data_IF_992582155923
#
_entry.id   IF_992582155923
#
_cell.length_a   1.000
_cell.length_b   1.000
_cell.length_c   1.000
_cell.angle_alpha   90.00
_cell.angle_beta   90.00
_cell.angle_gamma   90.00
#
_symmetry.space_group_name_H-M   'P 1'
#
loop_
_entity.id
_entity.type
_entity.pdbx_description
1 polymer ?
#
# COMPACT_ATOMS: atom_id res chain seq x y z
N UNK A 1 5.64 -0.68 15.27
CA UNK A 1 5.46 -1.87 14.57
C UNK A 1 6.56 -2.10 13.46
N UNK A 2 6.97 -3.22 13.63
CA UNK A 2 8.38 -4.10 12.90
C UNK A 2 7.91 -5.42 12.03
N UNK A 3 6.55 -5.96 12.21
CA UNK A 3 6.03 -6.70 10.84
C UNK A 3 5.03 -5.98 9.92
N UNK A 4 4.80 -6.46 9.03
CA UNK A 4 3.59 -6.13 7.93
C UNK A 4 3.25 -7.38 7.45
N UNK A 5 2.01 -7.75 7.28
CA UNK A 5 1.36 -8.68 6.25
C UNK A 5 0.45 -7.96 4.92
N UNK A 6 0.90 -8.33 3.62
CA UNK A 6 -0.22 -8.29 2.75
C UNK A 6 -1.03 -9.51 2.81
N UNK A 7 -2.11 -8.83 2.22
CA UNK A 7 -3.35 -10.05 2.00
C UNK A 7 -4.06 -9.27 1.56
N UNK A 8 -5.19 -10.29 0.81
CA UNK A 8 -6.28 -10.17 -0.31
C UNK A 8 -7.17 -9.60 0.72
N UNK A 9 -8.06 -8.46 0.28
CA UNK A 9 -8.94 -8.05 1.54
C UNK A 9 -10.11 -8.84 1.68
N UNK A 10 -10.62 -9.14 2.87
CA UNK A 10 -12.22 -9.84 2.99
C UNK A 10 -13.03 -8.57 2.74
N UNK A 11 -12.89 -7.50 3.31
CA UNK A 11 -13.66 -6.40 3.12
C UNK A 11 -14.71 -6.13 1.64
N UNK A 12 -15.78 -6.03 1.89
CA UNK A 12 -16.15 -5.65 0.50
C UNK A 12 -15.59 -4.43 0.13
N UNK A 13 -15.73 -3.67 -1.52
CA UNK A 13 -14.83 -2.71 -1.37
C UNK A 13 -13.63 -2.56 -1.88
N UNK A 14 -12.59 -3.03 -1.20
CA UNK A 14 -11.76 -3.17 -0.73
C UNK A 14 -10.49 -4.67 -1.39
N UNK A 15 -9.31 -3.80 -2.26
CA UNK A 15 -8.61 -4.81 -2.82
C UNK A 15 -7.76 -5.58 -1.82
N UNK A 16 -6.81 -4.58 -0.67
CA UNK A 16 -6.26 -5.50 0.05
C UNK A 16 -6.00 -5.11 1.04
N UNK A 17 -5.71 -5.93 1.81
CA UNK A 17 -5.70 -5.62 3.74
C UNK A 17 -4.25 -5.62 4.10
N UNK A 18 -3.91 -4.39 5.13
CA UNK A 18 -2.42 -4.69 5.54
C UNK A 18 -2.41 -5.01 6.98
N UNK A 19 -1.78 -6.09 7.67
CA UNK A 19 -1.76 -5.56 9.12
C UNK A 19 -0.67 -5.57 9.45
N UNK A 20 -0.30 -4.83 11.00
CA UNK A 20 1.15 -4.48 11.29
C UNK A 20 1.21 -5.21 12.86
N UNK A 21 2.23 -5.53 13.13
CA UNK A 21 2.78 -6.16 14.13
C UNK A 21 3.87 -5.58 14.91
N UNK A 22 4.00 -5.86 16.21
CA UNK A 22 5.01 -5.54 16.92
C UNK A 22 5.89 -6.66 17.51
N UNK A 23 6.74 -5.74 17.72
CA UNK A 23 8.42 -7.22 18.14
C UNK A 23 7.91 -8.43 18.58
N UNK A 24 6.95 -8.59 19.31
CA UNK A 24 6.32 -9.45 20.15
C UNK A 24 5.20 -10.59 18.68
N UNK A 25 5.25 -9.87 18.02
CA UNK A 25 4.10 -10.30 16.47
C UNK A 25 2.62 -10.42 17.23
N UNK A 26 2.30 -9.27 18.17
CA UNK A 26 0.84 -9.03 18.25
C UNK A 26 0.40 -8.39 17.44
N UNK A 27 -0.47 -8.13 16.82
CA UNK A 27 -1.51 -7.26 15.68
C UNK A 27 -1.46 -5.89 16.79
N UNK A 28 -1.07 -4.51 15.83
CA UNK A 28 -1.00 -3.53 16.36
C UNK A 28 -2.34 -2.78 15.31
N UNK A 29 -2.06 -2.68 14.23
CA UNK A 29 -3.25 -2.28 13.29
C UNK A 29 -3.45 -2.99 12.16
N UNK A 30 -4.68 -2.63 11.59
CA UNK A 30 -5.67 -3.41 10.30
C UNK A 30 -5.94 -2.34 9.38
N UNK A 31 -5.10 -2.38 8.38
CA UNK A 31 -6.07 -1.21 7.15
C UNK A 31 -6.01 -1.82 6.40
N UNK A 32 -7.27 -1.51 5.09
CA UNK A 32 -7.59 -1.75 3.90
C UNK A 32 -7.80 -1.04 3.29
N UNK A 33 -6.59 -0.98 1.82
CA UNK A 33 -7.06 -0.14 1.03
C UNK A 33 -7.09 -0.31 -0.45
N UNK A 34 -7.20 0.23 -1.51
CA UNK A 34 -7.76 0.22 -2.82
C UNK A 34 -9.02 -0.09 -2.99
N UNK A 35 -9.53 0.67 -4.09
CA UNK A 35 -11.12 0.48 -4.70
C UNK A 35 -11.16 -0.63 -5.23
N UNK A 36 -12.13 -1.73 -4.80
CA UNK A 36 -12.43 -3.05 -5.74
C UNK A 36 -12.74 -2.82 -6.67
N UNK A 37 -12.46 -2.79 -8.15
CA UNK A 37 -12.85 -3.00 -9.50
C UNK A 37 -12.14 -1.99 -9.98
N UNK A 38 -11.52 -0.42 -9.11
CA UNK A 38 -10.78 0.78 -9.83
C UNK A 38 -9.68 0.29 -10.65
N UNK A 39 -9.43 0.96 -11.28
CA UNK A 39 -7.79 0.97 -11.82
C UNK A 39 -6.21 0.84 -10.92
N UNK A 40 -5.24 0.81 -11.26
CA UNK A 40 -4.27 1.39 -10.61
C UNK A 40 -3.05 0.37 -11.53
N UNK A 41 -1.81 1.33 -10.91
CA UNK A 41 -0.78 0.88 -12.20
C UNK A 41 0.05 -0.15 -12.46
N UNK A 42 -0.87 -0.98 -11.22
CA UNK A 42 -0.14 -2.66 -10.82
C UNK A 42 -1.18 -3.74 -11.96
N UNK A 43 -2.54 -2.64 -12.04
CA UNK A 43 -3.58 -3.61 -13.16
C UNK A 43 -3.40 -3.48 -14.64
N UNK A 44 -3.11 -1.64 -15.17
CA UNK A 44 -3.40 -0.77 -16.46
C UNK A 44 -2.07 -1.15 -16.79
N UNK A 45 -0.55 -1.01 -16.44
CA UNK A 45 0.87 -0.62 -16.50
C UNK A 45 0.63 1.18 -17.19
N UNK A 46 -0.43 1.98 -17.16
CA UNK A 46 -0.32 3.02 -17.69
C UNK A 46 0.24 4.26 -16.80
N UNK A 47 1.23 4.06 -17.11
CA UNK A 47 2.52 4.90 -16.15
C UNK A 47 2.02 6.72 -16.49
N UNK A 48 0.95 7.00 -17.51
CA UNK A 48 0.49 8.52 -17.66
C UNK A 48 -0.52 8.34 -16.43
N UNK A 49 -1.48 7.20 -16.20
CA UNK A 49 -2.34 7.49 -15.56
C UNK A 49 -1.94 7.12 -14.09
N UNK A 50 -0.53 6.76 -13.84
CA UNK A 50 0.10 6.37 -12.51
C UNK A 50 0.50 8.24 -12.11
N UNK A 51 0.94 8.69 -13.18
CA UNK A 51 1.55 10.02 -12.99
C UNK A 51 0.42 10.88 -12.26
N UNK A 52 -0.50 11.47 -13.18
CA UNK A 52 -1.89 11.99 -13.15
C UNK A 52 -2.73 11.52 -11.17
N UNK A 53 -2.69 10.16 -11.02
CA UNK A 53 -2.51 10.05 -9.72
C UNK A 53 -1.85 10.42 -8.65
N UNK A 54 -0.61 10.39 -8.83
CA UNK A 54 0.56 10.54 -7.82
C UNK A 54 0.44 12.10 -7.89
N UNK A 55 0.11 13.01 -9.03
CA UNK A 55 -0.26 14.49 -9.11
C UNK A 55 -1.14 14.93 -8.43
N UNK A 56 -2.50 14.48 -8.17
CA UNK A 56 -3.49 14.23 -7.61
C UNK A 56 -3.18 14.32 -5.99
N UNK A 57 -2.65 13.16 -5.72
CA UNK A 57 -2.31 12.60 -4.27
C UNK A 57 -0.97 13.01 -3.58
N UNK A 58 -0.32 14.17 -4.40
CA UNK A 58 0.81 14.61 -4.00
C UNK A 58 0.56 15.93 -2.87
N UNK A 59 -0.38 15.89 -1.94
CA UNK A 59 -0.77 17.40 -1.60
C UNK A 59 -0.71 16.70 -0.04
N UNK A 60 -0.62 17.83 0.59
CA UNK A 60 0.10 18.24 2.39
C UNK A 60 -1.16 17.50 2.95
N UNK A 61 -2.35 16.85 2.38
CA UNK A 61 -3.67 16.31 3.42
C UNK A 61 -3.09 14.63 3.41
N UNK A 62 -2.34 14.00 2.09
CA UNK A 62 -1.63 12.27 2.69
C UNK A 62 -0.31 12.42 2.72
N UNK A 63 0.39 11.96 3.97
CA UNK A 63 1.19 11.63 4.16
C UNK A 63 2.14 10.33 3.59
N UNK A 64 2.81 10.39 2.51
CA UNK A 64 3.40 9.37 2.05
C UNK A 64 4.39 9.00 2.65
N UNK A 65 4.54 9.45 3.78
CA UNK A 65 6.24 9.05 4.77
C UNK A 65 6.26 8.21 6.27
N UNK A 66 4.39 7.98 5.87
CA UNK A 66 4.27 7.01 7.14
C UNK A 66 2.96 5.39 6.38
N UNK A 67 3.45 4.45 6.97
CA UNK A 67 3.79 3.28 6.55
C UNK A 67 1.75 3.09 6.70
N UNK A 68 1.21 3.22 8.17
CA UNK A 68 0.21 2.42 8.01
C UNK A 68 -1.42 3.54 8.00
N UNK A 69 -1.21 4.06 6.91
CA UNK A 69 -2.67 5.10 6.72
C UNK A 69 -2.58 4.03 4.82
N UNK A 70 -4.45 4.14 4.50
CA UNK A 70 -4.39 3.62 3.38
C UNK A 70 -4.15 4.61 2.10
N UNK A 71 -3.88 5.65 2.17
CA UNK A 71 -3.30 6.49 1.51
C UNK A 71 -1.89 6.13 0.96
N UNK A 72 -0.82 6.11 2.26
CA UNK A 72 0.25 5.58 1.93
C UNK A 72 0.62 4.35 1.27
N UNK A 73 -0.75 2.78 1.86
CA UNK A 73 -0.41 2.17 1.43
C UNK A 73 -0.68 1.63 -0.35
N UNK A 74 -1.97 2.91 -0.48
CA UNK A 74 -2.20 2.78 -2.08
C UNK A 74 -1.19 3.31 -2.77
N UNK A 75 -0.50 4.58 -2.31
CA UNK A 75 0.92 5.33 -3.09
C UNK A 75 2.10 4.34 -3.47
N UNK A 76 2.37 3.54 -2.50
CA UNK A 76 3.17 2.35 -2.76
C UNK A 76 3.03 1.01 -3.19
N UNK A 77 2.11 0.94 -2.85
CA UNK A 77 1.78 -0.47 -4.02
C UNK A 77 1.13 -0.61 -4.94
N UNK A 78 0.06 0.22 -4.63
CA UNK A 78 -0.67 0.04 -5.81
C UNK A 78 -0.39 0.93 -7.46
N UNK A 79 -0.21 2.37 -6.85
CA UNK A 79 1.07 3.60 -7.79
C UNK A 79 2.46 3.26 -7.55
N UNK A 80 2.99 2.41 -7.14
CA UNK A 80 4.80 2.17 -7.20
C UNK A 80 4.93 2.45 -8.34
N UNK A 81 6.70 1.71 -8.35
CA UNK A 81 7.09 2.36 -9.58
C UNK A 81 7.23 0.60 -10.56
N UNK A 82 6.36 -0.04 -10.17
CA UNK A 82 6.40 -1.29 -10.60
C UNK A 82 5.07 -1.93 -10.99
N UNK A 83 4.53 -2.38 -12.05
CA UNK A 83 3.27 -3.21 -12.05
C UNK A 83 3.27 -4.47 -11.15
N UNK A 84 4.41 -4.76 -10.29
CA UNK A 84 4.19 -5.86 -9.88
C UNK A 84 4.28 -5.60 -8.13
N UNK A 85 3.03 -6.32 -8.14
CA UNK A 85 2.63 -5.59 -6.07
C UNK A 85 3.72 -6.53 -5.45
N UNK A 86 4.23 -7.58 -5.79
CA UNK A 86 5.26 -7.85 -4.66
C UNK A 86 6.35 -6.82 -5.06
N UNK A 87 6.90 -6.49 -5.72
CA UNK A 87 8.12 -5.76 -5.82
C UNK A 87 7.72 -4.67 -5.59
N UNK A 88 6.57 -3.80 -5.41
CA UNK A 88 6.34 -2.58 -4.77
C UNK A 88 6.16 -2.97 -3.40
N UNK A 89 5.47 -3.91 -3.13
CA UNK A 89 5.44 -4.04 -1.53
C UNK A 89 6.73 -4.39 -0.48
N UNK A 90 7.79 -5.06 -1.57
CA UNK A 90 8.93 -5.13 -1.19
C UNK A 90 9.74 -3.89 -0.90
N UNK A 91 9.49 -3.34 -2.25
CA UNK A 91 10.12 -1.90 -1.50
C UNK A 91 9.95 -0.83 -0.36
N UNK A 92 7.92 -1.15 -0.55
CA UNK A 92 7.43 -0.67 0.85
C UNK A 92 7.83 -0.65 2.16
N UNK A 93 8.06 -2.08 2.42
CA UNK A 93 8.98 -2.87 3.63
C UNK A 93 10.45 -2.15 4.14
N UNK A 94 10.94 -2.10 2.56
CA UNK A 94 12.57 -1.31 2.53
C UNK A 94 12.27 -0.18 3.18
N UNK A 95 11.76 0.66 2.57
CA UNK A 95 11.37 2.03 2.80
C UNK A 95 11.06 2.56 4.16
N UNK A 96 10.27 1.76 5.13
CA UNK A 96 9.74 1.78 6.59
C UNK A 96 10.73 0.98 7.01
N UNK A 97 11.46 0.13 6.95
CA UNK A 97 12.28 -0.58 8.00
C UNK A 97 10.82 -1.80 8.64
N UNK A 98 10.23 -2.76 7.56
CA UNK A 98 9.48 -3.07 8.23
C UNK A 98 10.20 -4.68 7.59
N UNK A 99 9.35 -5.83 8.34
CA UNK A 99 9.99 -7.44 7.82
C UNK A 99 8.40 -8.00 7.47
N UNK A 100 8.80 -9.06 6.84
CA UNK A 100 6.97 -9.53 6.39
C UNK A 100 7.10 -10.42 7.81
N UNK A 101 5.85 -10.45 7.80
CA UNK A 101 4.82 -11.29 9.26
C UNK A 101 5.26 -12.56 8.24
#
# INVERSE_FOLDING_TARGET
MVYAQLKKSSIEGKKYTLIFYDKERKKTKTIHFGQAGADDYTKTGDKEQRDRYRDRHSNSRENHNVPDTPASASWHILWGNSTSISTNYNSYLKRFNLKKY
#
